data_IF_724797944983
#
_entry.id   IF_724797944983
#
_cell.length_a   1.000
_cell.length_b   1.000
_cell.length_c   1.000
_cell.angle_alpha   90.00
_cell.angle_beta   90.00
_cell.angle_gamma   90.00
#
_symmetry.space_group_name_H-M   'P 1'
#
loop_
_entity.id
_entity.type
_entity.pdbx_description
1 polymer ?
#
# COMPACT_ATOMS: atom_id res chain seq x y z
N UNK A 1 29.52 -16.06 5.72
CA UNK A 1 28.35 -16.75 6.64
C UNK A 1 27.14 -17.53 6.32
N UNK A 2 28.14 -18.52 5.24
CA UNK A 2 27.66 -19.94 5.63
C UNK A 2 27.11 -20.81 6.49
N UNK A 3 28.02 -20.27 7.93
CA UNK A 3 27.33 -21.31 8.65
C UNK A 3 25.84 -21.10 9.51
N UNK A 4 25.76 -19.70 9.55
CA UNK A 4 24.09 -18.95 9.60
C UNK A 4 23.10 -19.60 8.74
N UNK A 5 23.21 -20.44 7.54
CA UNK A 5 22.13 -21.30 7.38
C UNK A 5 22.35 -22.35 6.87
N UNK A 6 22.67 -23.08 8.48
CA UNK A 6 22.64 -24.59 8.13
C UNK A 6 21.36 -25.44 8.72
N UNK A 7 21.00 -26.52 8.31
CA UNK A 7 19.61 -27.38 8.30
C UNK A 7 19.73 -28.05 8.43
N UNK A 8 18.85 -29.14 9.64
CA UNK A 8 19.14 -30.70 9.78
C UNK A 8 17.37 -31.39 9.26
N UNK A 9 17.94 -32.45 9.00
CA UNK A 9 16.65 -33.25 8.26
C UNK A 9 16.64 -34.76 9.60
N UNK A 10 15.31 -34.43 9.82
CA UNK A 10 15.63 -35.66 11.18
C UNK A 10 15.51 -36.92 10.24
N UNK A 11 15.38 -37.93 11.23
CA UNK A 11 15.59 -39.64 10.26
C UNK A 11 14.14 -39.72 11.42
N UNK A 12 13.52 -40.77 10.39
CA UNK A 12 12.21 -41.35 11.22
C UNK A 12 12.53 -42.37 12.59
N UNK A 13 11.59 -41.73 13.52
CA UNK A 13 12.01 -42.36 14.77
C UNK A 13 13.60 -41.73 15.85
N UNK A 14 14.21 -40.82 15.03
CA UNK A 14 15.46 -40.87 15.88
C UNK A 14 16.56 -42.00 15.49
N UNK A 15 16.00 -42.79 14.08
CA UNK A 15 16.90 -44.32 14.26
C UNK A 15 18.32 -43.74 13.81
N UNK A 16 18.80 -42.67 13.68
CA UNK A 16 20.33 -41.94 13.04
C UNK A 16 19.97 -40.87 13.61
N UNK A 17 22.01 -40.19 13.63
CA UNK A 17 21.80 -39.10 13.88
C UNK A 17 21.04 -38.03 12.48
N UNK A 18 20.79 -36.57 13.35
CA UNK A 18 20.32 -35.82 12.40
C UNK A 18 21.26 -35.27 11.57
N UNK A 19 21.16 -35.52 9.91
CA UNK A 19 21.92 -34.89 8.83
C UNK A 19 21.77 -33.46 9.19
N UNK A 20 22.84 -32.86 8.85
CA UNK A 20 23.28 -31.27 8.68
C UNK A 20 23.44 -31.17 7.83
N UNK A 21 22.77 -30.03 6.85
CA UNK A 21 23.32 -29.45 5.55
C UNK A 21 23.20 -27.86 5.36
N UNK A 22 24.15 -27.29 4.64
CA UNK A 22 24.23 -25.95 4.54
C UNK A 22 23.74 -25.31 3.34
N UNK A 23 23.62 -24.28 2.99
CA UNK A 23 23.02 -23.61 1.61
C UNK A 23 24.25 -23.30 1.17
N UNK A 24 24.80 -23.70 -0.11
CA UNK A 24 26.48 -23.12 -0.83
C UNK A 24 25.85 -21.78 -1.85
N UNK A 25 24.38 -21.56 -1.93
CA UNK A 25 23.90 -21.18 -3.10
C UNK A 25 22.95 -20.03 -2.26
N UNK A 26 22.34 -18.64 -2.69
CA UNK A 26 21.84 -18.01 -2.36
C UNK A 26 20.47 -18.91 -2.02
N UNK A 27 19.80 -19.03 -0.83
CA UNK A 27 18.36 -20.46 -0.41
C UNK A 27 17.35 -19.69 -0.84
N UNK A 28 16.26 -20.07 -1.09
CA UNK A 28 14.76 -20.05 -1.42
C UNK A 28 14.36 -19.18 -0.38
N UNK A 29 13.64 -17.93 0.16
CA UNK A 29 13.00 -17.72 0.99
C UNK A 29 13.44 -17.02 2.12
N UNK A 30 15.27 -16.90 1.96
CA UNK A 30 15.53 -15.87 2.15
C UNK A 30 15.41 -14.62 2.27
N UNK A 31 15.30 -13.57 3.40
CA UNK A 31 14.89 -11.83 3.29
C UNK A 31 15.52 -11.53 2.28
N UNK A 32 16.69 -11.74 2.27
CA UNK A 32 17.69 -11.06 1.72
C UNK A 32 18.59 -11.26 0.32
N UNK A 33 18.23 -12.72 -0.22
CA UNK A 33 18.08 -13.39 -1.39
C UNK A 33 17.80 -12.43 -2.30
N UNK A 34 16.35 -12.05 -2.60
CA UNK A 34 15.68 -10.79 -3.18
C UNK A 34 16.99 -9.94 -3.63
N UNK A 35 16.98 -9.66 -2.84
CA UNK A 35 18.41 -7.60 -3.34
C UNK A 35 19.59 -8.47 -3.73
N UNK A 36 20.23 -9.22 -3.40
CA UNK A 36 21.20 -9.80 -4.42
C UNK A 36 20.79 -9.99 -5.81
N UNK A 37 19.87 -10.98 -6.17
CA UNK A 37 19.52 -11.58 -7.24
C UNK A 37 18.76 -9.99 -7.95
N UNK A 38 18.48 -9.24 -7.68
CA UNK A 38 17.93 -7.98 -8.07
C UNK A 38 19.16 -7.22 -8.58
N UNK A 39 20.07 -6.82 -8.21
CA UNK A 39 21.35 -6.37 -8.49
C UNK A 39 21.31 -6.68 -9.90
N UNK A 40 22.20 -8.35 -9.98
CA UNK A 40 22.34 -8.88 -11.11
C UNK A 40 21.09 -9.26 -12.02
N UNK A 41 20.08 -9.30 -11.95
CA UNK A 41 18.93 -9.50 -12.73
C UNK A 41 18.66 -8.19 -13.40
N UNK A 42 18.82 -7.10 -12.37
CA UNK A 42 18.57 -5.41 -13.36
C UNK A 42 19.78 -5.20 -14.73
N UNK A 43 21.02 -5.91 -14.44
CA UNK A 43 21.71 -5.77 -15.81
C UNK A 43 21.80 -6.25 -16.27
N UNK A 44 21.07 -7.74 -16.65
CA UNK A 44 20.36 -8.09 -17.64
C UNK A 44 19.61 -7.51 -18.64
N UNK A 45 18.60 -6.84 -18.47
CA UNK A 45 17.94 -5.79 -19.59
C UNK A 45 19.10 -4.44 -19.77
N UNK A 46 19.85 -3.94 -19.49
CA UNK A 46 20.99 -2.90 -19.55
C UNK A 46 21.37 -2.31 -21.06
N UNK A 47 21.44 -3.35 -21.84
CA UNK A 47 21.84 -3.00 -23.25
C UNK A 47 20.66 -2.56 -23.75
N UNK A 48 19.41 -3.47 -23.17
CA UNK A 48 17.56 -3.13 -24.17
C UNK A 48 17.49 -2.03 -23.51
N UNK A 49 17.90 -1.36 -22.36
CA UNK A 49 17.10 0.41 -22.02
C UNK A 49 18.11 1.10 -22.37
N UNK A 50 19.33 1.16 -23.06
CA UNK A 50 20.12 1.75 -23.76
C UNK A 50 19.65 1.99 -25.23
N UNK A 51 19.38 0.57 -25.77
CA UNK A 51 19.02 0.97 -27.19
C UNK A 51 17.57 1.54 -27.30
N UNK A 52 16.94 1.50 -26.33
CA UNK A 52 15.58 1.63 -26.21
C UNK A 52 14.61 2.31 -25.09
N UNK A 53 15.33 3.76 -25.70
CA UNK A 53 14.92 4.58 -23.92
C UNK A 53 13.59 4.95 -23.64
N UNK A 54 12.56 4.87 -24.62
CA UNK A 54 11.29 4.84 -24.67
C UNK A 54 10.76 3.85 -24.24
N UNK A 55 11.23 2.72 -24.03
CA UNK A 55 10.58 1.58 -23.55
C UNK A 55 10.64 0.87 -22.16
N UNK A 56 9.66 0.82 -21.24
CA UNK A 56 9.64 0.94 -19.66
C UNK A 56 9.62 -0.68 -19.32
N UNK A 57 11.03 -0.58 -18.70
CA UNK A 57 11.34 -2.23 -18.38
C UNK A 57 11.14 -2.05 -16.47
N UNK A 58 10.29 -2.63 -16.47
CA UNK A 58 10.22 -3.18 -15.21
C UNK A 58 10.70 -4.88 -14.30
N UNK A 59 11.31 -4.16 -13.51
CA UNK A 59 12.04 -5.70 -13.17
C UNK A 59 11.54 -5.99 -11.24
N UNK A 60 10.91 -7.15 -10.96
CA UNK A 60 10.72 -7.70 -9.84
C UNK A 60 10.93 -8.97 -9.38
N UNK A 61 11.72 -9.21 -8.15
CA UNK A 61 12.27 -10.33 -8.04
C UNK A 61 12.66 -11.42 -9.20
N UNK A 62 11.88 -12.47 -9.77
CA UNK A 62 12.14 -13.00 -10.92
C UNK A 62 11.55 -12.73 -12.49
N UNK A 63 10.22 -11.62 -12.09
CA UNK A 63 9.76 -11.52 -13.28
C UNK A 63 10.05 -9.61 -13.76
N UNK A 64 10.37 -10.44 -15.29
CA UNK A 64 10.53 -8.68 -15.91
C UNK A 64 9.05 -8.53 -16.94
N UNK A 65 9.10 -7.14 -16.65
CA UNK A 65 7.83 -6.56 -17.41
C UNK A 65 8.44 -5.60 -18.47
N UNK A 66 8.22 -5.72 -19.73
CA UNK A 66 8.88 -5.18 -21.19
C UNK A 66 7.15 -4.39 -21.40
N UNK A 67 7.33 -3.08 -21.80
CA UNK A 67 6.28 -2.75 -21.97
C UNK A 67 6.30 -1.85 -23.04
N UNK A 68 6.05 -1.29 -23.86
CA UNK A 68 6.28 -0.34 -25.19
C UNK A 68 5.02 -0.13 -26.12
N UNK A 69 4.98 1.12 -26.73
CA UNK A 69 3.60 1.68 -27.78
C UNK A 69 3.84 0.79 -28.96
N UNK A 70 5.18 0.42 -29.48
CA UNK A 70 5.46 -0.86 -30.65
C UNK A 70 5.36 -2.22 -30.17
N UNK A 71 4.05 -2.68 -31.00
CA UNK A 71 4.00 -4.50 -30.48
C UNK A 71 4.48 -5.44 -31.05
N UNK A 72 5.23 -4.99 -32.57
CA UNK A 72 6.10 -5.54 -33.27
C UNK A 72 7.80 -5.68 -32.61
N UNK A 73 7.86 -3.95 -31.88
CA UNK A 73 9.33 -4.40 -30.81
C UNK A 73 9.13 -5.61 -29.62
N UNK A 74 7.88 -5.61 -29.07
CA UNK A 74 7.86 -6.03 -28.39
C UNK A 74 8.21 -7.73 -28.37
N UNK A 75 7.33 -7.97 -29.82
CA UNK A 75 7.04 -9.59 -30.60
C UNK A 75 8.65 -10.20 -30.62
N UNK A 76 9.56 -9.44 -31.13
CA UNK A 76 10.92 -9.49 -31.52
C UNK A 76 11.74 -9.88 -29.99
N UNK A 77 11.66 -8.53 -29.42
CA UNK A 77 12.14 -8.96 -28.06
C UNK A 77 12.10 -10.07 -27.10
N UNK A 78 10.37 -10.59 -27.50
CA UNK A 78 10.08 -11.55 -26.76
C UNK A 78 10.71 -12.74 -27.05
N UNK A 79 10.63 -13.35 -28.57
CA UNK A 79 10.70 -14.34 -29.26
C UNK A 79 12.51 -14.88 -29.01
N UNK A 80 13.40 -13.39 -28.99
CA UNK A 80 14.68 -13.92 -29.14
C UNK A 80 15.62 -14.28 -27.54
N UNK A 81 14.78 -13.47 -26.52
CA UNK A 81 15.34 -13.54 -25.46
C UNK A 81 14.53 -13.86 -23.90
N UNK A 82 13.25 -14.08 -24.07
CA UNK A 82 12.25 -14.07 -23.23
C UNK A 82 11.30 -15.26 -23.01
N UNK A 83 10.66 -15.80 -22.06
CA UNK A 83 9.56 -16.56 -22.29
C UNK A 83 8.58 -15.92 -21.71
N UNK A 84 7.69 -16.07 -23.29
CA UNK A 84 6.07 -15.47 -22.78
C UNK A 84 5.26 -15.54 -21.78
N UNK A 85 5.18 -15.28 -20.62
CA UNK A 85 4.05 -15.26 -19.84
C UNK A 85 2.65 -14.74 -20.33
N UNK A 86 1.83 -14.72 -20.02
CA UNK A 86 0.05 -14.32 -20.32
C UNK A 86 0.31 -13.35 -19.96
N UNK A 87 0.24 -12.21 -21.40
CA UNK A 87 0.47 -10.90 -21.25
C UNK A 87 -0.78 -9.61 -20.38
N UNK A 88 -1.59 -10.94 -19.71
CA UNK A 88 -2.39 -9.82 -18.49
C UNK A 88 -2.50 -10.38 -17.48
N UNK A 89 -1.72 -11.18 -16.84
CA UNK A 89 -1.12 -11.24 -15.52
C UNK A 89 0.47 -11.27 -15.31
N UNK A 90 0.88 -9.81 -14.30
CA UNK A 90 2.22 -9.94 -14.11
C UNK A 90 2.08 -9.58 -12.28
N UNK A 91 2.96 -9.90 -12.14
CA UNK A 91 2.76 -10.11 -9.88
C UNK A 91 1.41 -9.99 -9.49
N UNK A 92 0.73 -10.69 -9.87
CA UNK A 92 -0.94 -10.84 -9.10
C UNK A 92 -1.53 -9.55 -9.83
N UNK A 93 -1.28 -8.68 -10.85
CA UNK A 93 -2.47 -8.06 -11.27
C UNK A 93 -2.64 -8.35 -12.53
N UNK A 94 -4.41 -8.37 -13.01
CA UNK A 94 -4.85 -8.29 -13.89
C UNK A 94 -4.57 -7.03 -14.91
N UNK A 95 -3.55 -6.96 -15.94
CA UNK A 95 -3.54 -5.59 -16.55
C UNK A 95 -4.06 -5.51 -17.72
N UNK A 96 -4.92 -4.76 -18.01
CA UNK A 96 -5.65 -4.35 -19.02
C UNK A 96 -5.15 -3.20 -19.71
N UNK A 97 -6.01 -2.71 -21.05
CA UNK A 97 -5.97 -1.51 -21.55
C UNK A 97 -6.17 -0.27 -20.88
N UNK A 98 -7.47 -0.55 -20.12
CA UNK A 98 -7.62 1.09 -19.47
C UNK A 98 -8.01 0.83 -18.00
N UNK A 99 -7.79 -0.24 -17.81
CA UNK A 99 -8.02 -0.48 -15.96
C UNK A 99 -6.86 -1.82 -15.46
N UNK A 100 -6.34 -1.66 -14.57
CA UNK A 100 -5.25 -2.47 -13.37
C UNK A 100 -5.94 -3.21 -12.08
N UNK A 101 -6.35 -3.94 -12.19
CA UNK A 101 -7.29 -5.13 -11.27
C UNK A 101 -5.98 -5.78 -10.69
N UNK A 102 -6.19 -6.20 -9.38
CA UNK A 102 -5.59 -7.73 -8.86
C UNK A 102 -6.61 -8.57 -9.51
N UNK A 103 -5.55 -9.45 -10.01
CA UNK A 103 -6.34 -10.73 -10.51
C UNK A 103 -6.74 -11.25 -8.99
N UNK A 104 -8.11 -12.56 -9.58
CA UNK A 104 -9.31 -12.27 -8.74
C UNK A 104 -9.04 -12.97 -7.73
N UNK A 105 -8.64 -12.24 -6.20
CA UNK A 105 -8.26 -13.04 -5.21
C UNK A 105 -9.57 -14.03 -4.61
N UNK A 106 -9.36 -15.08 -5.02
CA UNK A 106 -10.51 -15.96 -4.12
C UNK A 106 -9.78 -15.92 -2.62
N UNK A 107 -10.34 -15.60 -1.40
CA UNK A 107 -9.79 -15.43 -0.13
C UNK A 107 -10.27 -16.98 0.18
N UNK A 108 -8.74 -17.83 0.33
CA UNK A 108 -9.74 -19.28 1.03
C UNK A 108 -9.48 -18.81 2.26
N UNK A 109 -10.92 -18.88 2.42
CA UNK A 109 -11.71 -18.52 3.94
C UNK A 109 -12.06 -19.95 4.47
N UNK A 110 -11.26 -20.52 3.94
CA UNK A 110 -11.59 -22.22 4.49
C UNK A 110 -10.05 -22.51 5.82
N UNK A 111 -10.14 -21.61 7.09
CA UNK A 111 -9.00 -21.63 7.50
C UNK A 111 -8.77 -23.24 8.47
N UNK A 112 -8.17 -23.85 8.23
CA UNK A 112 -7.91 -25.13 9.12
C UNK A 112 -7.02 -25.33 10.21
N UNK A 113 -5.81 -25.01 9.63
CA UNK A 113 -4.53 -24.84 9.83
C UNK A 113 -3.91 -23.34 10.54
N UNK A 114 -2.75 -23.14 11.39
CA UNK A 114 -1.97 -21.69 11.57
C UNK A 114 -1.19 -21.49 10.26
N UNK A 115 -0.83 -22.17 9.29
CA UNK A 115 -0.36 -22.09 8.27
C UNK A 115 -1.49 -21.80 7.12
N UNK A 116 -2.74 -21.87 6.63
CA UNK A 116 -3.70 -21.51 6.00
C UNK A 116 -4.02 -20.49 6.56
N UNK A 117 -3.96 -20.17 7.53
CA UNK A 117 -4.10 -18.66 8.10
C UNK A 117 -2.96 -17.59 7.87
N UNK A 118 -1.76 -18.03 8.33
CA UNK A 118 -0.46 -16.87 7.78
C UNK A 118 -0.55 -16.88 6.04
N UNK A 119 -1.01 -17.75 5.34
CA UNK A 119 -0.90 -17.89 3.81
C UNK A 119 -2.14 -16.83 3.65
N UNK A 120 -3.38 -16.39 4.02
CA UNK A 120 -4.41 -15.63 4.40
C UNK A 120 -4.00 -14.66 4.44
N UNK A 121 -3.50 -14.23 5.47
CA UNK A 121 -3.00 -12.81 6.25
C UNK A 121 -1.94 -12.48 4.88
N UNK A 122 -1.05 -13.06 4.66
CA UNK A 122 -0.10 -12.93 3.92
C UNK A 122 -0.67 -11.97 2.05
N UNK A 123 -1.82 -12.78 1.91
CA UNK A 123 -2.64 -12.40 0.35
C UNK A 123 -3.44 -10.97 1.06
N UNK A 124 -3.85 -10.75 2.00
CA UNK A 124 -4.26 -9.57 2.77
C UNK A 124 -3.29 -8.76 2.57
N UNK A 125 -2.37 -8.79 3.37
CA UNK A 125 -1.34 -8.02 3.55
C UNK A 125 -1.07 -7.35 2.39
N UNK A 126 -0.58 -8.49 0.81
CA UNK A 126 -0.36 -7.83 -0.09
C UNK A 126 -1.40 -7.01 -1.07
N UNK A 127 -3.11 -7.20 -0.57
CA UNK A 127 -3.54 -6.09 -1.35
C UNK A 127 -3.88 -4.81 -0.03
N UNK A 128 -4.14 -5.26 1.12
CA UNK A 128 -4.34 -4.17 1.97
C UNK A 128 -3.93 -2.59 2.14
N UNK A 129 -3.02 -2.17 1.18
CA UNK A 129 -2.53 -1.06 0.84
C UNK A 129 -3.64 -0.20 -0.02
N UNK A 130 -4.33 -1.02 -0.87
CA UNK A 130 -5.34 -0.32 -1.97
C UNK A 130 -6.41 -0.39 -1.42
N UNK A 131 -6.79 -1.22 -0.08
CA UNK A 131 -8.25 -1.53 0.31
C UNK A 131 -8.80 -0.12 1.31
N UNK A 132 -7.61 -0.25 2.16
CA UNK A 132 -7.95 0.83 3.39
C UNK A 132 -8.45 0.35 4.06
N UNK A 133 -8.03 -1.15 4.61
CA UNK A 133 -8.29 -1.68 5.74
C UNK A 133 -7.27 -1.30 7.28
N UNK A 134 -7.66 -0.97 8.01
CA UNK A 134 -6.51 -0.39 9.16
C UNK A 134 -6.57 -1.49 10.05
N UNK A 135 -5.69 -1.21 10.87
CA UNK A 135 -5.74 -2.50 12.26
C UNK A 135 -6.67 -2.86 13.19
N UNK A 136 -7.44 -1.77 13.31
CA UNK A 136 -8.82 -2.43 13.76
C UNK A 136 -9.66 -3.27 13.50
N UNK A 137 -9.79 -3.36 12.29
CA UNK A 137 -10.84 -3.93 11.25
C UNK A 137 -10.23 -5.36 10.63
N UNK A 138 -8.96 -5.76 10.95
CA UNK A 138 -8.19 -7.03 11.09
C UNK A 138 -8.04 -7.19 12.52
N UNK A 139 -8.22 -6.69 13.49
CA UNK A 139 -7.09 -7.10 14.66
C UNK A 139 -8.02 -8.95 14.90
N UNK A 140 -9.50 -9.31 14.55
CA UNK A 140 -9.73 -10.31 14.98
C UNK A 140 -8.63 -11.33 14.50
N UNK A 141 -8.67 -11.49 13.16
CA UNK A 141 -7.77 -11.63 12.38
C UNK A 141 -6.07 -11.70 12.52
N UNK A 142 -5.65 -10.87 13.24
CA UNK A 142 -4.28 -10.82 13.88
C UNK A 142 -4.22 -11.64 14.81
N UNK A 143 -5.38 -11.11 15.98
CA UNK A 143 -5.20 -11.93 17.34
C UNK A 143 -5.20 -13.92 17.10
N UNK A 144 -5.61 -14.28 15.98
CA UNK A 144 -5.55 -15.71 15.63
C UNK A 144 -3.91 -16.23 15.51
N UNK A 145 -2.76 -15.53 15.04
CA UNK A 145 -1.44 -15.54 15.30
C UNK A 145 -0.83 -16.09 16.41
N UNK A 146 -1.55 -15.23 17.70
CA UNK A 146 -1.01 -15.37 19.01
C UNK A 146 -1.37 -16.67 19.44
N UNK A 147 -0.62 -17.31 20.02
CA UNK A 147 -0.82 -19.36 19.82
C UNK A 147 0.35 -19.89 19.78
N UNK A 148 0.10 -21.35 19.71
CA UNK A 148 1.05 -22.27 19.41
C UNK A 148 1.55 -21.99 18.25
N UNK A 149 3.06 -21.96 18.09
CA UNK A 149 3.56 -21.69 16.95
C UNK A 149 3.80 -22.97 15.48
N UNK A 150 3.25 -23.99 15.80
CA UNK A 150 3.15 -25.06 14.89
C UNK A 150 2.77 -24.70 13.11
N UNK A 151 2.46 -24.69 12.55
CA UNK A 151 1.99 -24.81 11.51
C UNK A 151 1.00 -25.31 11.21
N UNK A 152 0.43 -26.67 11.53
CA UNK A 152 -0.47 -27.49 11.60
C UNK A 152 -0.77 -27.27 12.83
N UNK A 153 -1.64 -26.56 13.56
CA UNK A 153 -2.50 -26.14 14.55
C UNK A 153 -3.53 -25.89 14.15
N UNK A 154 -4.60 -26.29 14.64
CA UNK A 154 -5.65 -25.97 14.35
C UNK A 154 -6.52 -24.72 14.49
N UNK A 155 -6.93 -24.19 13.96
CA UNK A 155 -7.81 -23.00 13.84
C UNK A 155 -9.08 -23.48 13.96
N UNK A 156 -9.67 -22.45 14.70
CA UNK A 156 -11.30 -22.13 14.96
C UNK A 156 -11.93 -20.65 14.84
N UNK A 157 -12.47 -20.22 13.32
CA UNK A 157 -12.94 -18.97 12.80
C UNK A 157 -13.93 -18.60 14.17
N UNK A 158 -13.92 -17.21 14.63
CA UNK A 158 -14.51 -16.76 15.31
C UNK A 158 -15.65 -15.93 14.78
N UNK A 159 -16.98 -15.89 14.71
CA UNK A 159 -17.90 -14.77 14.28
C UNK A 159 -17.32 -13.20 14.02
N UNK A 160 -15.89 -12.92 14.96
CA UNK A 160 -15.58 -11.43 14.51
C UNK A 160 -14.68 -11.48 13.43
N UNK A 161 -14.33 -12.67 13.49
CA UNK A 161 -13.16 -13.28 12.59
C UNK A 161 -13.75 -13.35 11.41
N UNK A 162 -14.77 -14.15 10.90
CA UNK A 162 -15.78 -14.18 9.56
C UNK A 162 -16.06 -12.79 9.31
N UNK A 163 -16.69 -11.82 10.24
CA UNK A 163 -17.36 -10.25 10.06
C UNK A 163 -15.82 -9.89 9.04
N UNK A 164 -14.34 -9.61 9.86
CA UNK A 164 -13.35 -8.70 9.47
C UNK A 164 -13.16 -9.23 7.72
N UNK A 165 -13.48 -10.71 7.54
CA UNK A 165 -12.99 -11.53 6.51
C UNK A 165 -13.98 -11.23 5.34
N UNK A 166 -15.43 -11.14 5.83
CA UNK A 166 -16.44 -10.25 4.71
C UNK A 166 -16.38 -8.68 4.40
N UNK A 167 -15.61 -8.07 5.29
CA UNK A 167 -15.17 -7.14 4.92
C UNK A 167 -14.11 -6.57 3.98
N UNK A 168 -13.50 -7.58 4.33
CA UNK A 168 -11.79 -7.79 3.18
C UNK A 168 -12.26 -7.68 1.79
N UNK A 169 -13.53 -8.98 2.05
CA UNK A 169 -13.83 -9.44 0.80
C UNK A 169 -14.62 -8.84 -0.33
N UNK A 170 -15.62 -7.52 0.73
CA UNK A 170 -16.85 -6.52 0.02
C UNK A 170 -15.52 -5.43 -0.31
N UNK A 171 -14.06 -5.07 0.36
CA UNK A 171 -13.44 -3.90 -0.07
C UNK A 171 -12.67 -4.29 -1.40
N UNK A 172 -12.33 -5.77 -1.69
CA UNK A 172 -11.22 -6.38 -2.86
C UNK A 172 -12.69 -6.22 -3.85
N UNK A 173 -13.56 -6.14 -3.82
CA UNK A 173 -14.31 -6.68 -4.90
C UNK A 173 -15.20 -5.29 -5.11
N UNK A 174 -14.90 -4.02 -4.54
CA UNK A 174 -15.33 -2.82 -4.67
C UNK A 174 -14.34 -1.70 -4.72
N UNK A 175 -12.96 -2.15 -4.89
CA UNK A 175 -11.80 -1.46 -5.16
C UNK A 175 -11.38 -1.61 -6.90
N UNK A 176 -11.16 -0.82 -7.61
CA UNK A 176 -10.55 -0.94 -8.82
C UNK A 176 -9.70 0.61 -9.12
N UNK A 177 -8.37 0.05 -9.55
CA UNK A 177 -7.93 1.23 -9.79
C UNK A 177 -7.92 1.40 -11.72
N UNK A 178 -7.88 2.95 -12.50
CA UNK A 178 -8.19 2.76 -13.73
C UNK A 178 -6.64 3.45 -14.04
N UNK A 179 -6.24 2.75 -15.34
CA UNK A 179 -4.98 3.58 -15.60
C UNK A 179 -5.36 4.77 -16.27
N UNK A 180 -3.78 5.90 -15.99
CA UNK A 180 -3.80 6.97 -16.18
C UNK A 180 -3.97 7.24 -17.25
N UNK A 181 -4.48 8.68 -18.19
CA UNK A 181 -4.64 9.46 -19.44
C UNK A 181 -3.65 10.20 -19.47
N UNK A 182 -2.98 10.10 -20.85
CA UNK A 182 -1.81 10.77 -20.64
C UNK A 182 -2.07 12.40 -20.71
N UNK A 183 -3.42 12.31 -21.32
CA UNK A 183 -4.04 13.71 -22.02
C UNK A 183 -4.69 14.33 -20.82
N UNK A 184 -4.95 13.84 -19.14
CA UNK A 184 -5.68 14.38 -18.20
C UNK A 184 -4.67 14.63 -17.09
N UNK A 185 -4.65 15.77 -16.24
CA UNK A 185 -4.20 16.19 -15.16
C UNK A 185 -4.65 15.34 -13.72
N UNK A 186 -3.60 14.97 -12.91
CA UNK A 186 -3.84 14.47 -11.45
C UNK A 186 -4.27 15.47 -10.59
N UNK A 187 -5.64 15.13 -9.88
CA UNK A 187 -5.93 16.17 -8.64
C UNK A 187 -6.23 15.26 -7.77
N UNK A 188 -5.65 15.43 -6.54
CA UNK A 188 -5.40 15.31 -5.20
C UNK A 188 -6.66 15.61 -4.67
N UNK A 189 -7.45 14.36 -4.22
CA UNK A 189 -8.85 14.74 -3.40
C UNK A 189 -8.42 14.64 -1.78
N UNK A 190 -8.50 14.66 -0.62
CA UNK A 190 -8.27 14.68 0.49
C UNK A 190 -10.03 14.23 1.04
N UNK A 191 -10.42 13.21 1.31
CA UNK A 191 -11.60 12.72 1.85
C UNK A 191 -11.90 12.60 3.41
N UNK A 192 -12.88 12.69 4.24
CA UNK A 192 -12.67 11.95 5.56
C UNK A 192 -13.12 10.83 6.01
N UNK A 193 -13.84 10.02 4.97
CA UNK A 193 -14.47 8.82 4.72
C UNK A 193 -14.92 8.16 3.48
N UNK A 194 -14.43 7.31 3.42
CA UNK A 194 -14.27 6.59 1.78
C UNK A 194 -14.88 5.52 1.48
N UNK A 195 -16.19 4.96 2.80
CA UNK A 195 -17.24 4.00 2.70
C UNK A 195 -17.84 4.37 1.97
N UNK A 196 -18.54 3.17 1.09
CA UNK A 196 -19.40 2.96 0.16
C UNK A 196 -18.88 3.83 -1.08
N UNK A 197 -17.96 4.43 -1.65
CA UNK A 197 -17.79 4.74 -2.94
C UNK A 197 -17.49 3.78 -3.65
N UNK A 198 -18.37 3.67 -4.75
CA UNK A 198 -18.40 2.81 -5.98
C UNK A 198 -18.67 4.13 -6.83
N UNK A 199 -17.06 4.50 -7.39
CA UNK A 199 -16.75 5.39 -8.18
C UNK A 199 -17.08 5.23 -10.08
N UNK A 200 -18.54 5.52 -10.35
CA UNK A 200 -19.10 4.84 -11.96
C UNK A 200 -18.37 6.25 -12.97
N UNK A 201 -18.03 7.26 -12.62
CA UNK A 201 -18.05 8.83 -13.41
C UNK A 201 -16.51 9.18 -13.15
N UNK A 202 -15.53 8.91 -12.60
CA UNK A 202 -14.38 9.80 -12.49
C UNK A 202 -13.35 8.67 -12.78
N UNK A 203 -12.62 9.02 -13.55
CA UNK A 203 -11.13 7.98 -13.65
C UNK A 203 -10.30 8.20 -12.06
N UNK A 204 -10.21 7.35 -11.13
CA UNK A 204 -9.59 6.65 -9.40
C UNK A 204 -8.69 5.82 -10.25
N UNK A 205 -7.46 6.86 -9.70
CA UNK A 205 -6.24 6.19 -10.22
C UNK A 205 -5.54 5.14 -8.66
N UNK A 206 -5.79 5.32 -7.65
CA UNK A 206 -5.29 5.46 -6.21
C UNK A 206 -5.93 6.15 -5.18
N UNK A 207 -6.21 4.94 -4.39
CA UNK A 207 -6.65 5.53 -2.93
C UNK A 207 -5.71 5.54 -2.17
N UNK A 208 -4.98 6.60 -1.41
CA UNK A 208 -3.78 6.66 -0.33
C UNK A 208 -4.47 6.94 0.75
N UNK A 209 -4.25 5.97 1.77
CA UNK A 209 -4.53 6.11 3.20
C UNK A 209 -3.19 6.23 3.79
N UNK A 210 -3.56 6.94 5.45
CA UNK A 210 -2.64 6.98 6.61
C UNK A 210 -1.62 6.04 6.57
N UNK A 211 -1.07 6.07 7.62
CA UNK A 211 -0.45 4.53 7.81
C UNK A 211 -1.17 3.61 8.73
N UNK A 212 -1.19 2.22 8.33
CA UNK A 212 -2.11 1.58 9.31
C UNK A 212 -1.34 1.04 10.94
N UNK A 213 -0.04 1.91 10.76
CA UNK A 213 0.31 1.26 11.94
C UNK A 213 0.13 2.45 13.49
N UNK A 214 -0.26 1.65 14.00
CA UNK A 214 -0.54 3.13 15.37
C UNK A 214 0.61 3.79 16.15
N UNK A 215 0.55 5.37 16.38
CA UNK A 215 1.23 5.91 16.60
C UNK A 215 1.50 6.28 18.09
N UNK A 216 2.55 6.35 18.78
CA UNK A 216 2.47 6.50 19.80
C UNK A 216 2.13 7.98 20.34
N UNK A 217 2.18 9.08 19.34
CA UNK A 217 1.69 10.58 19.22
C UNK A 217 0.16 10.33 18.72
N UNK A 218 -0.20 11.27 19.65
CA UNK A 218 -1.90 11.57 19.17
C UNK A 218 -2.04 12.51 18.26
N UNK A 219 -2.44 12.29 16.72
CA UNK A 219 -2.24 12.86 15.58
C UNK A 219 -3.43 13.73 15.97
N UNK A 220 -3.34 14.88 15.59
CA UNK A 220 -4.42 16.08 15.12
C UNK A 220 -5.50 15.72 13.73
N UNK A 221 -6.56 15.78 13.54
CA UNK A 221 -7.08 15.55 12.01
C UNK A 221 -6.10 16.66 11.05
N UNK A 222 -5.93 17.96 11.28
CA UNK A 222 -5.38 19.09 10.57
C UNK A 222 -3.46 18.28 10.48
N UNK A 223 -3.36 17.55 11.22
CA UNK A 223 -1.61 17.04 10.76
C UNK A 223 -2.31 15.59 10.34
N UNK A 224 -3.37 14.89 9.84
CA UNK A 224 -3.63 13.96 9.18
C UNK A 224 -3.86 14.00 7.80
N UNK A 225 -4.80 14.90 7.86
CA UNK A 225 -4.78 15.80 6.44
C UNK A 225 -3.35 16.04 5.63
N UNK A 226 -2.35 17.39 6.40
CA UNK A 226 -1.36 17.00 6.44
C UNK A 226 -0.74 15.70 5.43
N UNK A 227 -0.44 14.97 6.70
CA UNK A 227 0.38 13.33 5.98
C UNK A 227 -0.20 12.72 4.96
N UNK A 228 -1.18 12.89 4.49
CA UNK A 228 -2.20 12.48 3.10
C UNK A 228 -1.86 13.04 2.21
N UNK A 229 -1.61 14.48 2.73
CA UNK A 229 -1.48 15.14 0.98
C UNK A 229 0.48 14.96 0.46
N UNK A 230 0.97 14.76 1.88
CA UNK A 230 2.21 14.96 1.64
C UNK A 230 2.52 13.01 0.97
N UNK A 231 1.83 12.16 1.31
CA UNK A 231 2.42 10.96 1.12
C UNK A 231 1.52 10.56 -0.74
N UNK A 232 0.24 11.65 -0.73
CA UNK A 232 -0.69 11.42 -2.01
C UNK A 232 0.67 12.44 -3.09
N UNK A 233 1.22 13.38 -2.56
CA UNK A 233 2.46 13.91 -3.70
C UNK A 233 3.18 13.24 -4.12
N UNK A 234 4.03 12.56 -2.68
CA UNK A 234 5.24 11.67 -3.19
C UNK A 234 4.92 10.41 -3.99
N UNK A 235 3.32 9.95 -3.94
CA UNK A 235 3.01 9.04 -4.82
C UNK A 235 2.76 9.34 -6.38
N UNK A 236 2.01 10.72 -6.09
CA UNK A 236 1.73 11.66 -7.72
C UNK A 236 3.02 11.28 -8.39
N UNK A 237 4.17 12.19 -7.85
CA UNK A 237 5.33 12.35 -8.74
C UNK A 237 6.08 10.74 -8.59
N UNK A 238 5.99 9.89 -8.07
CA UNK A 238 6.47 8.56 -8.54
C UNK A 238 5.87 7.13 -9.47
N UNK A 239 4.58 8.33 -9.85
CA UNK A 239 3.88 7.58 -10.89
C UNK A 239 4.05 8.50 -12.41
N UNK A 240 4.25 9.84 -12.45
CA UNK A 240 4.09 10.63 -13.41
C UNK A 240 5.40 11.63 -13.46
N UNK A 241 6.25 11.87 -12.68
CA UNK A 241 7.45 12.18 -12.35
C UNK A 241 7.12 13.89 -12.50
N UNK A 242 5.97 14.24 -12.16
CA UNK A 242 5.40 15.89 -11.93
C UNK A 242 4.01 15.81 -10.38
N UNK A 243 4.26 16.92 -9.89
CA UNK A 243 3.22 17.07 -8.47
C UNK A 243 1.80 17.10 -9.23
N UNK A 244 0.70 16.95 -8.73
CA UNK A 244 -0.82 17.03 -9.09
C UNK A 244 -0.81 18.39 -9.24
N UNK A 245 -1.80 18.60 -10.34
CA UNK A 245 -2.14 19.75 -10.59
C UNK A 245 -3.05 20.81 -9.71
N UNK A 246 -3.83 20.02 -9.32
CA UNK A 246 -4.54 20.30 -7.70
C UNK A 246 -4.95 19.54 -6.77
N UNK A 247 -4.40 20.24 -5.75
CA UNK A 247 -4.97 18.99 -4.53
C UNK A 247 -6.59 20.07 -3.58
N UNK A 248 -7.45 19.17 -3.95
CA UNK A 248 -8.66 19.57 -3.18
C UNK A 248 -8.97 18.80 -1.63
N UNK A 249 -9.06 19.76 -0.10
CA UNK A 249 -8.94 19.43 0.36
C UNK A 249 -10.37 20.08 1.84
N UNK A 250 -10.91 18.77 2.63
CA UNK A 250 -12.00 19.13 2.59
C UNK A 250 -12.36 19.63 3.91
N UNK A 251 -11.85 21.49 3.97
CA UNK A 251 -12.39 22.44 4.70
C UNK A 251 -12.72 23.48 4.46
N UNK A 252 -13.38 23.98 4.83
CA UNK A 252 -14.25 25.44 4.42
C UNK A 252 -12.78 26.50 4.77
N UNK A 253 -13.40 27.99 4.22
CA UNK A 253 -12.48 28.70 3.55
C UNK A 253 -11.59 29.30 4.96
N UNK A 254 -12.91 29.15 6.21
CA UNK A 254 -12.90 29.81 7.71
C UNK A 254 -11.40 28.80 8.13
N UNK A 255 -11.58 27.41 8.07
CA UNK A 255 -10.80 26.27 8.62
C UNK A 255 -9.46 26.52 7.52
N UNK A 256 -9.59 26.35 6.52
CA UNK A 256 -8.24 26.88 5.90
C UNK A 256 -7.68 27.84 6.71
N UNK A 257 -7.80 29.16 6.89
CA UNK A 257 -7.37 29.95 6.75
C UNK A 257 -6.69 30.01 8.69
N UNK A 258 -7.62 29.34 9.63
CA UNK A 258 -7.30 28.83 10.72
C UNK A 258 -5.82 27.75 10.90
N UNK A 259 -6.36 26.87 9.76
CA UNK A 259 -5.23 25.92 9.74
C UNK A 259 -3.91 26.45 9.24
N UNK A 260 -3.76 26.88 8.51
CA UNK A 260 -2.45 27.48 8.08
C UNK A 260 -2.29 28.40 8.66
N UNK A 261 -2.81 29.23 9.54
CA UNK A 261 -1.86 30.18 10.53
C UNK A 261 -1.61 29.15 11.75
N UNK A 262 -2.46 28.22 12.00
CA UNK A 262 -1.64 27.70 13.42
C UNK A 262 -1.29 26.20 13.33
N UNK A 263 -0.98 25.74 12.47
CA UNK A 263 -0.60 24.47 11.84
C UNK A 263 0.70 24.26 10.99
N UNK A 264 1.74 23.88 11.62
CA UNK A 264 2.67 23.91 10.64
C UNK A 264 2.98 22.80 9.65
N UNK A 265 2.13 21.41 10.38
CA UNK A 265 2.34 20.21 9.88
C UNK A 265 1.56 20.58 8.04
N UNK A 266 0.28 21.18 8.07
CA UNK A 266 -0.41 22.05 7.29
C UNK A 266 0.65 22.91 6.30
N UNK A 267 1.17 23.93 6.36
CA UNK A 267 2.08 24.59 5.72
C UNK A 267 2.87 23.93 5.74
N UNK A 268 3.79 22.72 5.74
CA UNK A 268 4.89 22.33 5.37
C UNK A 268 3.91 21.17 4.62
N UNK A 269 2.79 20.57 4.24
CA UNK A 269 2.24 19.84 2.97
C UNK A 269 2.11 20.40 2.30
N UNK A 270 2.06 21.86 2.20
CA UNK A 270 1.74 22.30 0.45
C UNK A 270 3.06 23.46 0.40
N UNK A 271 4.17 23.50 1.43
CA UNK A 271 5.19 23.94 0.93
C UNK A 271 5.79 23.65 -0.59
N UNK A 272 6.09 24.51 -1.25
CA UNK A 272 7.00 24.17 -2.56
C UNK A 272 6.18 23.44 -3.65
N UNK A 273 4.57 23.84 -3.14
CA UNK A 273 3.77 23.40 -4.21
C UNK A 273 3.36 24.29 -4.84
N UNK A 274 3.65 24.40 -6.08
CA UNK A 274 3.09 25.27 -7.41
C UNK A 274 1.55 25.43 -7.74
N UNK A 275 1.08 24.07 -7.79
CA UNK A 275 -0.20 23.55 -8.17
C UNK A 275 -1.84 24.60 -7.39
N UNK A 276 -2.77 24.21 -8.19
CA UNK A 276 -3.63 24.90 -7.40
C UNK A 276 -4.54 24.09 -5.82
N UNK A 277 -4.21 24.93 -4.76
CA UNK A 277 -5.40 24.41 -3.60
C UNK A 277 -6.50 24.81 -3.72
N UNK A 278 -7.39 23.99 -3.82
CA UNK A 278 -9.28 24.26 -3.34
C UNK A 278 -9.69 23.68 -2.32
N UNK A 279 -10.23 23.95 -1.98
CA UNK A 279 -11.70 23.57 -0.72
C UNK A 279 -13.26 23.10 -1.80
N UNK A 280 -13.39 23.83 -2.88
CA UNK A 280 -14.34 22.88 -3.92
C UNK A 280 -14.08 21.45 -4.38
N UNK A 281 -14.95 21.14 -4.33
CA UNK A 281 -14.98 19.58 -5.03
C UNK A 281 -16.09 19.21 -5.90
N UNK A 282 -15.93 19.04 -7.41
CA UNK A 282 -16.08 18.41 -8.59
C UNK A 282 -17.95 18.21 -7.71
N UNK A 283 -18.72 18.55 -9.06
CA UNK A 283 -20.32 18.50 -8.62
C UNK A 283 -20.79 17.10 -8.42
N UNK A 284 -20.84 16.53 -7.39
CA UNK A 284 -20.79 14.72 -7.48
C UNK A 284 -21.50 14.08 -6.82
N UNK A 285 -22.88 13.86 -6.48
CA UNK A 285 -23.54 13.35 -4.75
C UNK A 285 -22.78 12.77 -3.94
N UNK A 286 -21.85 11.54 -4.63
CA UNK A 286 -21.28 11.17 -3.41
C UNK A 286 -19.81 11.96 -2.59
N UNK A 287 -19.53 13.08 -3.45
CA UNK A 287 -18.53 13.67 -2.94
C UNK A 287 -18.91 14.84 -1.96
N UNK A 288 -20.40 15.21 -2.20
CA UNK A 288 -20.68 16.29 -1.25
C UNK A 288 -20.49 15.73 0.30
N UNK A 289 -21.04 13.88 0.13
CA UNK A 289 -21.53 13.37 1.69
C UNK A 289 -20.28 13.14 2.02
N UNK A 290 -18.80 13.65 1.30
CA UNK A 290 -17.39 12.78 2.00
C UNK A 290 -16.78 13.78 2.28
N UNK A 291 -16.92 15.27 2.63
CA UNK A 291 -16.75 16.72 3.08
C UNK A 291 -16.75 17.01 4.23
N UNK A 292 -17.84 16.92 5.24
CA UNK A 292 -18.10 16.85 6.36
C UNK A 292 -16.97 16.33 7.18
N UNK A 293 -16.23 17.28 7.47
CA UNK A 293 -14.99 17.02 8.51
C UNK A 293 -15.54 18.21 9.51
N UNK A 294 -15.89 17.54 10.89
CA UNK A 294 -15.97 18.36 11.94
C UNK A 294 -14.71 18.64 12.94
N UNK A 295 -13.98 20.48 11.91
CA UNK A 295 -12.77 20.71 12.98
C UNK A 295 -12.98 21.33 13.79
N UNK A 296 -12.87 20.93 15.37
CA UNK A 296 -12.93 21.86 16.69
C UNK A 296 -11.39 22.76 16.39
N UNK A 297 -11.87 24.39 16.05
CA UNK A 297 -10.97 25.14 16.32
C UNK A 297 -10.40 25.15 17.97
N UNK A 298 -9.45 24.85 18.57
CA UNK A 298 -8.69 24.77 19.85
C UNK A 298 -7.25 25.05 19.95
N UNK A 299 -6.94 26.35 19.57
CA UNK A 299 -5.24 26.73 20.13
C UNK A 299 -4.26 25.04 20.63
N UNK A 300 -3.47 25.04 20.59
CA UNK A 300 -2.75 23.92 21.88
C UNK A 300 -2.54 25.53 22.67
N UNK A 301 -2.08 26.33 22.57
CA UNK A 301 -1.53 27.14 23.35
C UNK A 301 -2.41 28.14 24.06
N UNK A 302 -2.67 28.38 25.25
CA UNK A 302 -3.64 29.70 25.13
C UNK A 302 -2.44 31.08 25.56
N UNK A 303 -2.48 32.40 25.18
CA UNK A 303 -1.76 33.21 25.53
C UNK A 303 -1.67 33.33 27.16
N UNK A 304 -2.77 33.15 28.31
CA UNK A 304 -2.58 32.99 29.47
C UNK A 304 -2.32 31.59 29.97
N UNK A 305 -1.26 31.42 31.18
CA UNK A 305 -1.18 30.07 31.87
C UNK A 305 -2.60 29.83 32.52
N UNK A 306 -3.06 28.59 32.36
CA UNK A 306 -4.08 27.81 33.16
C UNK A 306 -3.58 27.70 34.21
N UNK A 307 -5.06 28.14 35.34
CA UNK A 307 -4.88 27.69 36.55
C UNK A 307 -4.96 26.37 36.50
N UNK A 308 -3.79 25.79 37.41
CA UNK A 308 -3.62 24.32 37.74
C UNK A 308 -2.23 24.38 38.27
N UNK A 309 -2.14 22.86 39.01
CA UNK A 309 -0.83 22.83 39.78
C UNK A 309 0.06 22.41 38.79
N UNK A 310 1.14 23.03 38.52
CA UNK A 310 2.44 22.62 37.85
C UNK A 310 3.16 21.77 38.13
N UNK A 311 3.06 20.39 37.53
CA UNK A 311 3.25 18.93 37.89
C UNK A 311 4.82 18.98 37.24
N UNK A 312 6.09 18.93 37.60
CA UNK A 312 7.20 18.79 36.47
C UNK A 312 7.34 17.12 36.24
N UNK A 313 6.90 16.37 35.72
CA UNK A 313 7.24 15.19 35.48
C UNK A 313 9.07 14.86 34.87
N UNK A 314 9.64 14.11 34.95
CA UNK A 314 10.96 13.86 34.26
C UNK A 314 10.82 12.45 33.32
N UNK A 315 11.00 13.00 31.61
CA UNK A 315 10.76 12.33 30.69
C UNK A 315 11.86 11.72 30.39
N UNK A 316 12.17 10.43 31.05
CA UNK A 316 13.08 8.96 31.21
C UNK A 316 12.20 8.40 29.78
#
# INVERSE_FOLDING_TARGET
DGPKFAFSIPSINQSEPMKRYHWVVLSQGIKNSPAICQIYVARAPSGIRLKYPQMLIYHYMDDILLASQSTDLLARLLQKRFKRSNLGNILGWKISMSTVRPQRITLHTKIHTLNDLQRLLGTINWVRPMLGIDNTQLSPLLDMLKGEPCLNSLQQLTPEVQKALAQVELAIQSRQAYRQKENLEITLMAINNHSGMRNNRMILLEWVFLSHQQTKTIVSRTEMIAMVICKSRKRIVQMQGREPACIRIPLTQEQLEWCLANSVALQNAFLGFAGQVSIHYPSHKMLSALQDLPLQFRPRCRPTPVEGITVFTDGS
#
